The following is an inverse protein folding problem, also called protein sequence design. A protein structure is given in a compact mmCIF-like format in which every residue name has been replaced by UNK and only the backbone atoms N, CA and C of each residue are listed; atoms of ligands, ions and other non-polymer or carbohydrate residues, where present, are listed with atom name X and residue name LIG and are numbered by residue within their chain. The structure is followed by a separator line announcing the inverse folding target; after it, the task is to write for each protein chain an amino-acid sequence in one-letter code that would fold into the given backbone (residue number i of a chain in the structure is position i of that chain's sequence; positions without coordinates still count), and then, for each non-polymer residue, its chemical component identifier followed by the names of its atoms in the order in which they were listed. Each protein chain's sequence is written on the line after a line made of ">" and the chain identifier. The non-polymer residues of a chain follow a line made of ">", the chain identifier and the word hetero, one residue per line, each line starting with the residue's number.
data_IF_283763484343
#
_entry.id   IF_283763484343
#
_cell.length_a   1.000
_cell.length_b   1.000
_cell.length_c   1.000
_cell.angle_alpha   90.00
_cell.angle_beta   90.00
_cell.angle_gamma   90.00
#
_symmetry.space_group_name_H-M   'P 1'
#
loop_
_entity.id
_entity.type
_entity.pdbx_description
1 polymer ?
#
# COMPACT_ATOMS: atom_id res chain seq x y z
N UNK A 1 9.61 7.97 -10.26
CA UNK A 1 7.96 8.49 -11.06
C UNK A 1 7.54 6.92 -10.25
N UNK A 2 5.93 6.76 -10.34
CA UNK A 2 5.24 6.22 -9.83
C UNK A 2 4.85 5.16 -10.94
N UNK A 3 4.55 3.74 -10.61
CA UNK A 3 4.42 2.62 -11.53
C UNK A 3 2.87 3.05 -11.56
N UNK A 4 2.21 2.95 -12.97
CA UNK A 4 0.86 3.40 -13.46
C UNK A 4 -0.01 2.68 -13.01
N UNK A 5 0.85 1.29 -13.06
CA UNK A 5 -0.49 0.20 -12.80
C UNK A 5 -0.70 -0.13 -11.07
N UNK A 6 -0.28 1.30 -10.33
CA UNK A 6 -0.44 1.27 -9.15
C UNK A 6 -2.02 1.45 -8.91
N UNK A 7 -3.36 1.47 -8.81
CA UNK A 7 -4.21 1.49 -8.05
C UNK A 7 -5.02 2.47 -6.73
N UNK A 8 -5.30 3.35 -6.93
CA UNK A 8 -5.73 4.08 -5.42
C UNK A 8 -7.25 2.63 -4.79
N UNK A 9 -7.25 2.22 -3.70
CA UNK A 9 -7.94 1.05 -3.31
C UNK A 9 -9.03 1.48 -2.75
N UNK A 10 -9.02 2.02 -1.06
CA UNK A 10 -9.68 2.49 -0.25
C UNK A 10 -8.87 3.36 0.85
N UNK A 11 -9.43 5.15 1.37
CA UNK A 11 -9.47 5.29 2.64
C UNK A 11 -9.83 5.20 3.56
N UNK A 12 -9.17 4.29 4.89
CA UNK A 12 -9.59 4.74 5.95
C UNK A 12 -9.41 5.19 6.84
N UNK A 13 -10.53 6.04 7.96
CA UNK A 13 -9.72 7.15 8.83
C UNK A 13 -10.36 6.56 10.15
N UNK A 14 -9.49 6.05 11.23
CA UNK A 14 -9.71 5.68 12.16
C UNK A 14 -10.16 7.04 13.46
N UNK A 15 -10.80 7.08 13.85
CA UNK A 15 -11.69 8.16 14.90
C UNK A 15 -10.25 7.59 16.28
N UNK A 16 -10.47 6.67 16.36
CA UNK A 16 -10.22 5.69 18.05
C UNK A 16 -8.28 6.12 17.95
N UNK A 17 -7.65 6.07 16.96
CA UNK A 17 -6.30 6.39 16.78
C UNK A 17 -5.95 7.50 16.09
N UNK A 18 -6.37 8.68 15.71
CA UNK A 18 -6.14 9.40 15.04
C UNK A 18 -5.43 9.15 13.78
N UNK A 19 -5.64 8.36 13.01
CA UNK A 19 -4.85 8.00 11.93
C UNK A 19 -5.95 7.69 10.65
N UNK A 20 -5.32 7.96 9.37
CA UNK A 20 -5.51 7.94 8.63
C UNK A 20 -4.68 6.96 7.46
N UNK A 21 -5.44 5.73 7.04
CA UNK A 21 -4.69 4.70 5.85
C UNK A 21 -5.50 4.84 4.33
N UNK A 22 -4.11 4.75 3.38
CA UNK A 22 -4.30 4.51 2.44
C UNK A 22 -3.98 3.32 1.43
N UNK A 23 -4.88 2.72 0.96
CA UNK A 23 -4.64 1.46 0.22
C UNK A 23 -4.65 1.52 -1.17
N UNK A 24 -3.50 0.69 -1.39
CA UNK A 24 -3.48 0.84 -2.96
C UNK A 24 -3.33 -0.72 -3.55
N UNK A 25 -3.30 -1.05 -4.98
CA UNK A 25 -3.19 -2.56 -5.49
C UNK A 25 -2.21 -2.14 -6.20
N UNK A 26 -1.65 -2.93 -6.34
CA UNK A 26 -0.43 -2.90 -7.43
C UNK A 26 -0.05 -4.38 -8.05
N UNK A 27 0.45 -4.36 -8.91
CA UNK A 27 1.13 -6.02 -9.84
C UNK A 27 1.54 -6.76 -8.82
N UNK A 28 1.46 -7.95 -8.88
CA UNK A 28 2.77 -8.95 -8.26
C UNK A 28 3.99 -8.79 -8.37
N UNK A 29 4.01 -8.36 -9.68
CA UNK A 29 5.61 -7.94 -9.89
C UNK A 29 6.54 -7.02 -8.87
N UNK A 30 5.91 -6.01 -8.61
CA UNK A 30 6.72 -5.01 -7.92
C UNK A 30 6.85 -5.87 -6.49
N UNK A 31 5.79 -6.71 -6.15
CA UNK A 31 6.97 -7.35 -4.56
C UNK A 31 8.35 -7.66 -4.35
N UNK A 32 8.99 -7.95 -5.98
CA UNK A 32 10.59 -8.70 -5.86
C UNK A 32 11.26 -6.78 -5.62
N UNK A 33 11.04 -5.74 -5.50
CA UNK A 33 11.87 -4.11 -4.86
C UNK A 33 11.50 -4.08 -3.31
N UNK A 34 10.25 -5.09 -3.08
CA UNK A 34 10.40 -5.18 -1.61
C UNK A 34 10.61 -6.10 -0.43
N UNK A 35 10.16 -7.53 -1.12
CA UNK A 35 10.24 -9.07 -0.24
C UNK A 35 10.72 -9.72 -1.49
N UNK A 36 11.42 -10.55 -0.96
CA UNK A 36 11.90 -11.67 -1.78
C UNK A 36 10.82 -12.76 -2.16
N UNK A 37 10.32 -12.51 -3.61
CA UNK A 37 9.11 -13.28 -4.34
C UNK A 37 9.33 -14.39 -4.36
N UNK A 38 9.91 -15.28 -3.81
CA UNK A 38 10.52 -16.69 -4.03
C UNK A 38 9.42 -17.45 -2.84
N UNK A 39 9.09 -16.74 -1.51
CA UNK A 39 8.54 -16.79 -0.86
C UNK A 39 6.58 -16.87 -0.66
N UNK A 40 6.41 -16.41 -1.91
CA UNK A 40 4.98 -15.91 -2.01
C UNK A 40 4.76 -16.41 -3.83
N UNK A 41 4.65 -17.88 -3.72
CA UNK A 41 4.25 -18.14 -4.96
C UNK A 41 2.96 -17.91 -5.40
N UNK A 42 1.91 -18.05 -4.46
CA UNK A 42 0.71 -17.98 -4.75
C UNK A 42 -0.09 -16.07 -4.33
N UNK A 43 0.61 -15.65 -4.56
CA UNK A 43 0.29 -14.04 -4.64
C UNK A 43 0.00 -13.22 -6.11
N UNK A 44 -1.78 -13.21 -6.18
CA UNK A 44 -1.49 -12.53 -7.43
C UNK A 44 -1.67 -11.56 -7.95
N UNK A 45 -1.44 -10.46 -6.65
CA UNK A 45 -1.18 -8.99 -7.07
C UNK A 45 -0.65 -8.20 -5.37
N UNK A 46 -0.38 -6.96 -5.40
CA UNK A 46 0.36 -6.82 -4.07
C UNK A 46 -1.05 -5.47 -3.68
N UNK A 47 -0.32 -5.58 -2.24
CA UNK A 47 -1.34 -3.97 -1.25
C UNK A 47 -0.55 -3.83 -0.77
N UNK A 48 -0.77 -2.32 -1.07
CA UNK A 48 0.51 -1.22 -0.34
C UNK A 48 -0.53 -0.28 0.47
N UNK A 49 0.01 -0.21 1.80
CA UNK A 49 -0.98 0.16 2.85
C UNK A 49 0.09 1.30 2.90
N UNK A 50 -0.30 3.18 3.27
CA UNK A 50 0.13 3.75 4.26
C UNK A 50 -0.41 4.53 5.37
N UNK A 51 -0.02 4.63 6.29
CA UNK A 51 -0.68 5.28 7.67
C UNK A 51 0.00 6.80 7.81
N UNK A 52 -1.03 7.13 8.18
CA UNK A 52 -0.49 8.74 8.47
C UNK A 52 -1.21 9.34 9.72
N UNK A 53 -1.18 10.11 10.78
CA UNK A 53 -2.18 11.19 11.49
C UNK A 53 -2.58 11.69 10.62
N UNK A 54 -3.99 11.61 10.99
CA UNK A 54 -4.81 12.34 10.44
C UNK A 54 -4.96 13.56 10.16
N UNK A 55 -4.42 14.43 10.84
CA UNK A 55 -3.88 15.93 10.85
C UNK A 55 -2.84 15.85 10.33
N UNK A 56 -1.50 14.73 9.89
CA UNK A 56 -0.65 15.41 8.93
C UNK A 56 -0.84 14.42 7.92
N UNK A 57 -0.98 14.26 6.61
CA UNK A 57 -0.98 13.47 5.31
C UNK A 57 0.08 13.87 4.92
N UNK A 58 1.41 13.52 4.90
CA UNK A 58 2.10 14.29 4.24
C UNK A 58 3.38 12.89 4.42
N UNK A 59 4.06 12.71 3.13
CA UNK A 59 4.95 11.95 2.91
C UNK A 59 6.02 11.92 4.31
N UNK A 60 6.82 12.64 5.16
CA UNK A 60 8.02 12.53 6.20
C UNK A 60 6.70 11.79 7.33
N UNK A 61 5.27 11.75 7.97
CA UNK A 61 4.30 11.00 8.58
C UNK A 61 4.41 9.64 8.25
N UNK A 62 4.52 9.43 7.24
CA UNK A 62 3.92 8.29 6.29
C UNK A 62 4.53 6.68 6.81
N UNK A 63 3.79 5.77 7.01
CA UNK A 63 4.62 4.67 7.80
C UNK A 63 3.93 3.48 6.09
N UNK A 64 4.64 3.24 6.04
CA UNK A 64 4.34 2.48 4.93
C UNK A 64 4.43 0.75 4.64
N UNK A 65 3.60 -0.17 4.17
CA UNK A 65 3.64 -1.36 4.73
C UNK A 65 2.97 -1.96 3.68
N UNK A 66 3.64 -3.00 2.77
CA UNK A 66 3.53 -3.96 1.43
C UNK A 66 2.91 -5.59 1.91
N UNK A 67 2.09 -6.14 1.30
CA UNK A 67 1.61 -7.08 1.68
C UNK A 67 1.37 -8.07 -0.06
N UNK A 68 1.95 -9.19 0.33
CA UNK A 68 0.82 -10.17 -1.03
C UNK A 68 0.01 -10.45 -1.07
N UNK A 69 -1.34 -10.14 -1.64
CA UNK A 69 -2.43 -10.44 -1.97
C UNK A 69 -2.73 -11.80 -2.44
N UNK A 70 -3.47 -12.55 -2.25
CA UNK A 70 -3.99 -13.57 -2.86
C UNK A 70 -5.11 -14.09 -2.59
N UNK A 71 -5.24 -14.88 -3.51
CA UNK A 71 -7.08 -15.71 -3.85
C UNK A 71 -7.24 -16.68 -2.45
N UNK A 72 -8.20 -16.80 -1.75
CA UNK A 72 -8.80 -17.67 -0.55
C UNK A 72 -10.08 -17.92 -0.73
N UNK A 73 -10.62 -19.02 -0.89
CA UNK A 73 -11.70 -19.55 -1.07
C UNK A 73 -12.76 -18.14 -2.56
N UNK A 74 -13.17 -18.00 -1.78
CA UNK A 74 -14.21 -16.63 -2.43
C UNK A 74 -13.51 -15.08 -2.38
N UNK A 75 -12.44 -14.29 -1.12
CA UNK A 75 -12.07 -13.72 -1.16
C UNK A 75 -10.51 -13.78 -1.41
N UNK A 76 -10.53 -12.29 -1.72
CA UNK A 76 -8.98 -11.42 -1.29
C UNK A 76 -8.31 -11.39 -0.60
N UNK A 77 -7.31 -11.84 0.25
CA UNK A 77 -6.86 -11.50 1.28
C UNK A 77 -5.06 -10.99 1.48
N UNK A 78 -4.50 -10.06 2.25
CA UNK A 78 -3.42 -9.79 1.96
C UNK A 78 -3.02 -10.67 3.74
N UNK A 79 -1.60 -11.21 3.05
CA UNK A 79 -1.63 -12.49 4.06
C UNK A 79 -0.01 -12.04 4.90
N UNK A 80 0.72 -11.09 4.74
CA UNK A 80 1.93 -10.73 5.27
C UNK A 80 2.44 -9.63 5.00
N UNK A 81 2.39 -8.97 5.93
CA UNK A 81 2.73 -6.96 5.87
C UNK A 81 3.79 -6.95 6.12
N UNK A 82 4.73 -5.81 5.33
CA UNK A 82 6.00 -5.71 5.78
C UNK A 82 6.21 -4.31 5.45
N UNK A 83 6.99 -3.71 6.65
CA UNK A 83 7.15 -2.63 6.88
C UNK A 83 8.20 -2.27 5.64
N UNK A 84 8.08 -1.36 5.02
CA UNK A 84 9.23 -0.79 3.76
C UNK A 84 9.62 0.67 3.59
N UNK A 85 10.18 1.44 3.12
CA UNK A 85 10.60 3.02 2.65
C UNK A 85 10.34 2.99 1.24
N UNK A 86 9.69 4.30 1.17
CA UNK A 86 9.31 4.48 -0.39
C UNK A 86 10.55 6.10 -0.30
N UNK A 87 10.62 6.60 -1.35
CA UNK A 87 11.04 8.12 -1.94
C UNK A 87 9.72 8.87 -1.36
N UNK A 88 10.07 10.18 -0.51
CA UNK A 88 8.98 11.03 -0.14
C UNK A 88 8.11 11.84 -1.28
N UNK A 89 8.99 11.63 -2.94
CA UNK A 89 8.25 12.10 -3.58
C UNK A 89 7.55 10.75 -4.99
N UNK A 90 7.63 9.51 -4.06
CA UNK A 90 6.61 8.68 -4.67
C UNK A 90 5.81 8.57 -3.29
N UNK A 91 5.82 8.68 -2.25
CA UNK A 91 4.45 8.88 -1.55
C UNK A 91 3.83 10.15 -1.59
N UNK A 92 4.32 11.19 -2.30
CA UNK A 92 3.67 12.36 -2.83
C UNK A 92 2.60 11.85 -3.56
N UNK A 93 3.17 11.31 -4.94
CA UNK A 93 2.19 10.74 -5.91
C UNK A 93 1.14 9.92 -5.33
N UNK A 94 1.47 9.28 -4.47
CA UNK A 94 0.02 8.35 -4.14
C UNK A 94 -0.64 8.92 -3.13
N UNK A 95 -0.05 9.55 -2.36
CA UNK A 95 -1.36 10.75 -1.93
C UNK A 95 -2.30 11.78 -2.75
N UNK A 96 -1.69 12.45 -3.55
CA UNK A 96 -2.19 12.47 -4.85
C UNK A 96 -3.16 11.84 -5.59
N UNK A 97 -2.65 10.68 -6.36
CA UNK A 97 -3.24 9.69 -6.58
C UNK A 97 -4.93 9.34 -5.62
N UNK A 98 -5.14 9.09 -4.58
CA UNK A 98 -6.30 8.82 -3.69
C UNK A 98 -6.72 9.92 -3.53
N UNK A 99 -6.69 11.07 -4.34
CA UNK A 99 -7.62 12.20 -3.82
C UNK A 99 -8.24 12.59 -5.22
N UNK A 100 -7.40 12.11 -6.41
CA UNK A 100 -7.23 12.34 -7.65
C UNK A 100 -8.21 11.76 -8.55
N UNK A 101 -8.78 10.54 -7.48
CA UNK A 101 -9.48 9.31 -8.40
C UNK A 101 -11.10 9.48 -8.98
#
# INVERSE_FOLDING_TARGET
>A
MLDKRIKFDERYDSEEYGTTTLYFVAPKEMLKKFIPTNDYPEAISMEISIEFPTEHIEANYADVCVSPTRQYEDTMEDYDWHDVSLPYDEIEELIKLSIDK
#
